data_IF_824816111327
#
_entry.id   IF_824816111327
#
_cell.length_a   1.000
_cell.length_b   1.000
_cell.length_c   1.000
_cell.angle_alpha   90.00
_cell.angle_beta   90.00
_cell.angle_gamma   90.00
#
_symmetry.space_group_name_H-M   'P 1'
#
loop_
_entity.id
_entity.type
_entity.pdbx_description
1 polymer ?
#
# COMPACT_ATOMS: atom_id res chain seq x y z
N UNK A 1 13.51 2.67 9.44
CA UNK A 1 11.59 2.16 8.65
C UNK A 1 10.86 3.05 9.39
N UNK A 2 10.36 3.52 8.31
CA UNK A 2 8.79 4.43 8.57
C UNK A 2 7.64 3.93 8.53
N UNK A 3 6.67 3.38 9.67
CA UNK A 3 5.45 2.66 9.63
C UNK A 3 4.84 3.81 9.04
N UNK A 4 3.51 3.08 8.02
CA UNK A 4 3.00 4.27 7.42
C UNK A 4 1.43 3.69 8.32
N UNK A 5 0.26 4.92 8.53
CA UNK A 5 -0.85 4.42 8.78
C UNK A 5 -1.59 3.82 7.46
N UNK A 6 -2.55 3.40 7.96
CA UNK A 6 -3.67 3.23 7.12
C UNK A 6 -4.02 4.18 6.22
N UNK A 7 -4.27 5.55 7.00
CA UNK A 7 -4.70 6.21 6.07
C UNK A 7 -3.62 6.74 4.81
N UNK A 8 -2.25 6.30 5.48
CA UNK A 8 -1.35 7.09 4.37
C UNK A 8 -1.04 6.14 3.47
N UNK A 9 -1.25 4.80 3.41
CA UNK A 9 -1.48 3.90 1.98
C UNK A 9 -2.14 4.26 1.16
N UNK A 10 -3.67 4.10 1.67
CA UNK A 10 -4.99 4.68 0.96
C UNK A 10 -4.49 5.65 0.41
N UNK A 11 -4.35 6.72 0.76
CA UNK A 11 -4.08 8.07 0.16
C UNK A 11 -2.92 7.80 -1.33
N UNK A 12 -1.32 7.10 -0.19
CA UNK A 12 -1.14 6.80 -1.61
C UNK A 12 -1.02 5.85 -2.78
N UNK A 13 -2.08 4.85 -2.57
CA UNK A 13 -2.08 3.94 -3.66
C UNK A 13 -3.86 4.82 -4.51
N UNK A 14 -4.22 5.51 -4.03
CA UNK A 14 -5.60 6.54 -4.46
C UNK A 14 -6.59 4.93 -4.28
N UNK A 15 -6.90 4.71 -3.15
CA UNK A 15 -7.82 3.80 -2.58
C UNK A 15 -8.53 4.46 -1.53
N UNK A 16 -9.76 3.65 -0.95
CA UNK A 16 -10.22 3.76 0.27
C UNK A 16 -9.28 3.11 1.75
N UNK A 17 -9.62 3.65 2.63
CA UNK A 17 -9.16 2.87 3.48
C UNK A 17 -9.51 1.35 3.76
N UNK A 18 -10.94 0.96 3.37
CA UNK A 18 -11.70 -0.15 3.30
C UNK A 18 -11.00 -1.29 2.39
N UNK A 19 -10.33 -0.54 1.22
CA UNK A 19 -9.99 -1.38 0.64
C UNK A 19 -8.45 -1.95 1.03
N UNK A 20 -7.66 -1.27 1.90
CA UNK A 20 -6.24 -1.27 2.56
C UNK A 20 -6.67 -2.54 3.93
N UNK A 21 -7.97 -2.29 4.69
CA UNK A 21 -8.37 -3.30 5.05
C UNK A 21 -8.59 -4.65 4.53
N UNK A 22 -9.23 -4.50 3.40
CA UNK A 22 -9.83 -5.39 2.63
C UNK A 22 -8.21 -6.49 2.01
N UNK A 23 -6.82 -5.88 1.59
CA UNK A 23 -5.62 -6.14 1.58
C UNK A 23 -5.13 -6.85 2.65
N UNK A 24 -5.13 -6.27 3.99
CA UNK A 24 -4.66 -7.05 5.37
C UNK A 24 -5.29 -8.52 5.34
N UNK A 25 -7.00 -7.77 5.38
CA UNK A 25 -7.41 -9.63 4.97
C UNK A 25 -7.10 -10.70 4.22
N UNK A 26 -6.69 -10.29 3.30
CA UNK A 26 -5.78 -11.24 2.02
C UNK A 26 -4.54 -11.03 1.96
N UNK A 27 -3.59 -10.84 3.46
CA UNK A 27 -2.61 -11.39 3.47
C UNK A 27 -1.86 -9.98 2.86
N UNK A 28 -1.53 -9.08 2.84
CA UNK A 28 -1.10 -7.81 2.89
C UNK A 28 -0.56 -7.35 4.03
N UNK A 29 1.14 -7.48 4.03
CA UNK A 29 1.92 -7.38 4.87
C UNK A 29 1.69 -6.11 6.10
N UNK A 30 1.41 -6.10 7.18
CA UNK A 30 1.09 -5.06 7.98
C UNK A 30 1.92 -5.56 9.53
N UNK A 31 2.69 -4.67 10.15
CA UNK A 31 2.62 -4.96 11.80
C UNK A 31 1.25 -4.78 12.32
N UNK A 32 0.69 -5.18 13.52
CA UNK A 32 -0.20 -4.75 14.03
C UNK A 32 -0.14 -3.99 15.16
N UNK A 33 -1.17 -3.86 15.56
CA UNK A 33 -0.77 -2.27 16.52
C UNK A 33 -0.25 -2.86 18.01
N UNK A 34 1.04 -2.55 18.06
CA UNK A 34 1.42 -2.98 19.51
C UNK A 34 1.06 -2.23 20.46
N UNK A 35 0.11 -2.88 21.54
CA UNK A 35 -0.80 -1.63 22.31
C UNK A 35 -1.86 -1.01 22.30
N UNK A 36 -2.67 -0.61 23.20
CA UNK A 36 -3.79 0.26 23.01
C UNK A 36 -3.48 1.81 22.88
N UNK A 37 -4.57 1.39 21.57
CA UNK A 37 -4.36 2.94 21.25
C UNK A 37 -3.57 3.34 19.90
N UNK A 38 -2.86 2.49 19.77
CA UNK A 38 -1.62 2.58 18.69
C UNK A 38 -2.21 1.95 17.09
N UNK A 39 -2.43 2.47 16.30
CA UNK A 39 -2.85 2.02 14.72
C UNK A 39 -1.81 1.04 14.22
N UNK A 40 -1.93 0.08 13.13
CA UNK A 40 -1.17 -0.80 12.27
C UNK A 40 -0.38 -0.44 11.88
N UNK A 41 0.69 -0.58 11.41
CA UNK A 41 1.38 0.12 10.71
C UNK A 41 2.16 -0.87 9.39
N UNK A 42 1.83 0.01 8.17
CA UNK A 42 2.16 -0.42 7.18
C UNK A 42 3.88 0.01 6.64
N UNK A 43 4.49 -0.93 5.90
CA UNK A 43 5.60 -0.41 4.88
C UNK A 43 5.27 -0.29 3.85
N UNK A 44 5.68 0.52 3.29
CA UNK A 44 4.82 1.06 1.75
C UNK A 44 6.15 0.04 0.45
N UNK A 45 7.19 -0.46 0.89
CA UNK A 45 7.78 -1.25 -0.44
C UNK A 45 6.75 -2.61 -0.20
N UNK A 46 6.92 -2.93 1.14
CA UNK A 46 6.07 -4.27 1.13
C UNK A 46 4.23 -4.49 0.62
N UNK A 47 4.15 -3.16 0.74
CA UNK A 47 2.31 -3.07 0.69
C UNK A 47 2.53 -3.19 -1.13
N UNK A 48 3.25 -2.22 -1.41
CA UNK A 48 3.85 -1.87 -2.92
C UNK A 48 3.96 -3.37 -3.83
N UNK A 49 4.69 -4.47 -3.35
CA UNK A 49 5.45 -5.56 -3.92
C UNK A 49 4.58 -6.17 -3.94
N UNK A 50 3.27 -6.68 -2.74
CA UNK A 50 2.21 -7.32 -2.45
C UNK A 50 0.93 -6.97 -3.75
N UNK A 51 0.61 -5.47 -3.64
CA UNK A 51 -0.24 -5.46 -4.66
C UNK A 51 0.22 -5.43 -5.75
N UNK A 52 1.40 -5.20 -6.57
CA UNK A 52 1.66 -5.41 -7.88
C UNK A 52 1.44 -6.82 -8.26
N UNK A 53 2.34 -7.85 -7.42
CA UNK A 53 1.68 -9.57 -7.73
C UNK A 53 0.27 -9.62 -7.35
N UNK A 54 -0.73 -8.92 -6.70
CA UNK A 54 -1.93 -9.21 -6.55
C UNK A 54 -2.78 -8.73 -8.08
N UNK A 55 -2.28 -7.64 -8.80
CA UNK A 55 -2.53 -6.96 -9.90
C UNK A 55 -2.16 -7.83 -11.22
N UNK A 56 -1.39 -8.66 -11.15
CA UNK A 56 -1.13 -9.70 -11.84
C UNK A 56 -1.95 -11.03 -12.13
N UNK A 57 -2.26 -11.16 -10.44
CA UNK A 57 -2.88 -12.35 -10.37
C UNK A 57 -4.42 -12.11 -10.86
N UNK A 58 -4.49 -11.15 -10.77
CA UNK A 58 -6.03 -10.91 -10.93
C UNK A 58 -6.96 -10.31 -12.32
N UNK A 59 -5.63 -10.42 -13.27
CA UNK A 59 -6.12 -10.08 -14.55
C UNK A 59 -5.63 -9.16 -15.34
N UNK A 60 -4.95 -8.21 -14.34
CA UNK A 60 -4.69 -6.56 -15.02
C UNK A 60 -3.16 -6.68 -15.74
N UNK A 61 -3.06 -8.32 -16.58
CA UNK A 61 -1.67 -8.54 -16.69
C UNK A 61 -1.14 -7.64 -18.00
N UNK A 62 -1.85 -6.51 -17.96
CA UNK A 62 -1.16 -5.33 -19.10
C UNK A 62 -0.12 -4.57 -18.12
N UNK A 63 1.14 -5.30 -18.92
CA UNK A 63 2.58 -4.39 -17.90
C UNK A 63 2.58 -3.19 -17.84
N UNK A 64 1.86 -2.15 -19.26
CA UNK A 64 1.83 -0.88 -18.93
C UNK A 64 1.38 -0.38 -17.59
N UNK A 65 -0.01 -0.82 -17.09
CA UNK A 65 -0.80 -0.15 -16.25
C UNK A 65 -0.13 -0.70 -14.96
N UNK A 66 0.56 -1.97 -14.29
CA UNK A 66 1.35 -2.02 -13.99
C UNK A 66 2.39 -1.20 -13.57
N UNK A 67 3.39 -1.09 -14.40
CA UNK A 67 4.03 0.57 -14.62
C UNK A 67 3.82 1.39 -14.36
N UNK A 68 2.96 1.80 -14.72
CA UNK A 68 2.21 3.29 -14.09
C UNK A 68 1.32 3.10 -13.14
N UNK A 69 1.00 1.76 -12.57
CA UNK A 69 0.38 1.99 -10.98
C UNK A 69 1.78 1.87 -10.18
N UNK A 70 2.91 1.56 -10.31
CA UNK A 70 3.96 1.23 -9.87
C UNK A 70 4.60 2.92 -9.51
N UNK A 71 4.74 3.40 -11.07
CA UNK A 71 5.00 4.65 -10.73
C UNK A 71 4.60 5.89 -10.16
N UNK A 72 3.21 5.76 -9.89
CA UNK A 72 2.67 7.58 -9.46
C UNK A 72 2.46 6.21 -8.01
N UNK A 73 2.34 5.42 -7.03
CA UNK A 73 2.22 5.03 -6.05
C UNK A 73 4.20 5.30 -5.74
N UNK A 74 4.84 5.60 -6.36
CA UNK A 74 6.41 5.72 -5.46
C UNK A 74 6.36 7.36 -5.51
N UNK A 75 6.06 8.43 -6.81
CA UNK A 75 5.70 9.82 -6.62
C UNK A 75 5.10 10.04 -5.73
N UNK A 76 4.16 9.89 -5.41
CA UNK A 76 3.45 10.03 -4.47
C UNK A 76 4.13 9.50 -3.06
N UNK A 77 4.85 8.77 -2.70
CA UNK A 77 5.38 8.52 -1.40
C UNK A 77 6.87 9.53 -1.57
N UNK A 78 7.69 9.54 -2.89
CA UNK A 78 8.85 10.71 -2.48
C UNK A 78 7.72 11.78 -2.24
N UNK A 79 6.66 12.24 -2.55
CA UNK A 79 6.00 13.49 -2.45
C UNK A 79 5.79 13.56 -1.18
N UNK A 80 5.66 12.79 -0.60
CA UNK A 80 4.96 12.62 0.95
C UNK A 80 6.46 12.89 1.97
N UNK A 81 7.60 12.09 1.58
CA UNK A 81 8.50 12.46 1.96
C UNK A 81 9.49 14.04 2.10
N UNK A 82 8.81 14.62 1.55
CA UNK A 82 9.60 16.22 0.99
C UNK A 82 8.76 17.19 1.64
N UNK A 83 7.68 16.69 2.35
CA UNK A 83 7.28 17.59 3.47
C UNK A 83 6.99 16.84 5.07
#
# INVERSE_FOLDING_TARGET
MLGLSINKISHLFGVDSGSVYSWIRRGCPSTPAVGRGRPAQMHFGFVLTWRLKRLEREGFGNTDYIANYEKMARERFKALKKK
#
